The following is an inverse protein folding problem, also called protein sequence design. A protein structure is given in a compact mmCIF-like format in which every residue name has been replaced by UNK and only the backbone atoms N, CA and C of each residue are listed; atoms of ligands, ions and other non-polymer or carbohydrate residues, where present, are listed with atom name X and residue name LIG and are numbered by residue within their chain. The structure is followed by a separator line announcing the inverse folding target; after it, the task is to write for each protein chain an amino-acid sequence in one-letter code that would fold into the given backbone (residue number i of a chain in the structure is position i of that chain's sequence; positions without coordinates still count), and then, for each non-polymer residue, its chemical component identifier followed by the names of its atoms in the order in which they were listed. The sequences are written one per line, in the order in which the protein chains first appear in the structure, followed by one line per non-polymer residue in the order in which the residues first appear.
data_IF_531135502216
#
_entry.id   IF_531135502216
#
_cell.length_a   1.000
_cell.length_b   1.000
_cell.length_c   1.000
_cell.angle_alpha   90.00
_cell.angle_beta   90.00
_cell.angle_gamma   90.00
#
_symmetry.space_group_name_H-M   'P 1'
#
loop_
_entity.id
_entity.type
_entity.pdbx_description
1 polymer ?
#
# COMPACT_ATOMS: atom_id res chain seq x y z
N UNK A 1 18.79 2.54 0.98
CA UNK A 1 17.42 3.85 0.86
C UNK A 1 18.15 4.60 2.93
N UNK A 2 17.92 6.10 3.01
CA UNK A 2 18.55 6.48 4.46
C UNK A 2 17.04 7.00 4.85
N UNK A 3 16.99 6.79 6.88
CA UNK A 3 16.21 7.22 7.08
C UNK A 3 15.69 8.68 6.61
N UNK A 4 14.35 9.06 7.00
CA UNK A 4 14.47 10.75 6.40
C UNK A 4 13.38 10.44 5.48
N UNK A 5 13.64 9.65 4.21
CA UNK A 5 13.13 9.57 2.93
C UNK A 5 11.45 8.98 2.88
N UNK A 6 10.71 9.66 2.72
CA UNK A 6 9.12 9.01 2.48
C UNK A 6 9.18 7.52 1.91
N UNK A 7 10.06 7.20 1.10
CA UNK A 7 9.67 5.67 0.14
C UNK A 7 10.33 4.70 1.44
N UNK A 8 11.24 5.88 2.65
CA UNK A 8 12.08 4.37 3.38
C UNK A 8 10.46 4.40 4.35
N UNK A 9 9.62 4.91 4.87
CA UNK A 9 8.39 4.31 5.51
C UNK A 9 7.75 3.76 4.82
N UNK A 10 7.57 3.95 3.54
CA UNK A 10 6.70 3.29 2.11
C UNK A 10 7.10 1.57 2.56
N UNK A 11 8.32 1.64 2.40
CA UNK A 11 8.83 0.11 1.57
C UNK A 11 9.29 -0.24 3.23
N UNK A 12 9.60 -0.09 4.11
CA UNK A 12 9.69 -0.72 5.79
C UNK A 12 8.29 -1.14 6.31
N UNK A 13 7.55 -0.92 5.79
CA UNK A 13 6.04 -0.24 6.90
C UNK A 13 6.23 0.58 7.61
N UNK A 14 6.63 1.61 7.80
CA UNK A 14 7.30 2.68 9.47
C UNK A 14 6.59 3.73 9.05
N UNK A 15 6.12 4.53 10.61
CA UNK A 15 5.31 5.58 10.34
C UNK A 15 5.79 6.39 9.69
N UNK A 16 5.21 7.40 8.90
CA UNK A 16 5.84 8.28 8.41
C UNK A 16 6.22 9.64 8.77
N UNK A 17 5.85 9.62 10.08
CA UNK A 17 6.40 10.76 11.21
C UNK A 17 7.73 10.73 11.58
N UNK A 18 7.95 9.28 12.39
CA UNK A 18 9.40 9.35 13.35
C UNK A 18 10.45 7.89 12.76
N UNK A 19 9.52 7.52 11.48
CA UNK A 19 10.50 6.34 11.27
C UNK A 19 10.90 4.95 12.27
N UNK A 20 10.20 4.19 12.81
CA UNK A 20 11.04 3.93 14.25
C UNK A 20 9.83 3.22 14.68
N UNK A 21 8.78 3.04 14.31
CA UNK A 21 7.83 2.08 14.80
C UNK A 21 6.74 1.71 13.51
N UNK A 22 6.29 0.70 13.57
CA UNK A 22 5.13 -0.11 12.78
C UNK A 22 4.02 0.48 12.38
N UNK A 23 3.06 0.95 10.91
CA UNK A 23 2.37 1.66 10.75
C UNK A 23 1.27 0.20 10.46
N UNK A 24 1.94 -0.68 9.89
CA UNK A 24 0.58 -2.19 9.77
C UNK A 24 1.28 -2.85 10.93
N UNK A 25 0.52 -3.85 11.50
CA UNK A 25 0.90 -4.49 12.75
C UNK A 25 1.59 -5.67 12.20
N UNK A 26 1.11 -5.93 10.88
CA UNK A 26 2.54 -7.04 10.12
C UNK A 26 3.30 -6.35 9.58
N UNK A 27 4.34 -6.69 9.17
CA UNK A 27 4.89 -6.59 7.54
C UNK A 27 4.31 -7.33 6.30
N UNK A 28 3.40 -8.11 6.45
CA UNK A 28 3.02 -8.44 5.21
C UNK A 28 1.30 -8.18 5.61
N UNK A 29 0.97 -7.82 3.83
CA UNK A 29 -0.21 -7.41 3.29
C UNK A 29 -1.21 -7.93 3.62
N UNK A 30 -1.31 -9.18 3.21
CA UNK A 30 -2.11 -10.59 3.28
C UNK A 30 -2.74 -11.10 4.82
N UNK A 31 -1.82 -11.12 6.11
CA UNK A 31 -1.91 -11.05 7.42
C UNK A 31 -2.51 -9.91 7.93
N UNK A 32 -2.55 -8.82 7.59
CA UNK A 32 -3.19 -7.56 7.99
C UNK A 32 -4.55 -7.42 7.37
N UNK A 33 -4.61 -8.07 5.99
CA UNK A 33 -6.27 -8.16 5.76
C UNK A 33 -6.73 -9.75 6.50
N UNK A 34 -6.50 -10.34 6.31
CA UNK A 34 -7.04 -11.65 6.57
C UNK A 34 -6.78 -11.86 7.90
N UNK A 35 -6.24 -11.57 9.20
CA UNK A 35 -5.86 -12.22 10.53
C UNK A 35 -6.11 -10.73 11.07
N UNK A 36 -6.07 -9.05 10.81
CA UNK A 36 -6.31 -8.26 12.11
C UNK A 36 -7.66 -7.72 11.59
N UNK A 37 -7.61 -7.57 12.87
CA UNK A 37 -9.36 -6.58 12.88
C UNK A 37 -9.50 -5.50 12.17
N UNK A 38 -9.54 -5.40 11.05
CA UNK A 38 -9.67 -3.55 10.59
C UNK A 38 -9.94 -2.61 10.71
N UNK A 39 -10.32 -2.49 11.91
CA UNK A 39 -11.35 -1.44 12.67
C UNK A 39 -10.48 -0.10 12.80
N UNK A 40 -9.23 -0.10 13.00
CA UNK A 40 -8.43 1.09 13.19
C UNK A 40 -7.15 0.63 13.00
N UNK A 41 -6.05 1.68 12.28
CA UNK A 41 -4.83 1.16 12.43
C UNK A 41 -4.43 1.96 13.44
N UNK A 42 -5.29 2.90 14.64
CA UNK A 42 -4.65 3.28 15.86
C UNK A 42 -3.57 4.56 15.38
N UNK A 43 -3.03 4.42 16.57
CA UNK A 43 -1.90 5.55 16.92
C UNK A 43 -0.39 4.95 16.80
N UNK A 44 0.49 5.56 16.28
CA UNK A 44 1.95 5.26 16.30
C UNK A 44 2.49 5.07 17.98
N UNK A 45 2.85 3.98 18.21
CA UNK A 45 3.66 4.25 19.48
C UNK A 45 4.65 4.75 20.03
N UNK A 46 5.10 5.06 19.15
CA UNK A 46 6.48 6.09 19.47
C UNK A 46 6.03 7.43 19.66
N UNK A 47 5.67 8.45 18.21
CA UNK A 47 5.17 9.12 18.40
C UNK A 47 3.96 9.98 18.91
N UNK A 48 3.03 8.75 18.93
CA UNK A 48 1.57 9.04 19.33
C UNK A 48 0.99 9.39 18.65
N UNK A 49 0.67 9.74 17.08
CA UNK A 49 0.44 10.55 16.22
C UNK A 49 -1.04 9.23 15.70
N UNK A 50 -2.08 9.65 15.77
CA UNK A 50 -3.20 9.22 15.12
C UNK A 50 -3.38 9.30 12.98
N UNK A 51 -3.20 7.81 13.21
CA UNK A 51 -2.99 7.86 11.37
C UNK A 51 -4.16 7.75 11.15
N UNK A 52 -5.23 8.13 11.46
CA UNK A 52 -6.82 8.75 10.77
C UNK A 52 -6.89 10.11 11.46
N UNK A 53 -6.34 10.87 10.30
CA UNK A 53 -6.08 12.52 10.64
C UNK A 53 -7.55 12.93 11.07
N UNK A 54 -8.50 12.59 10.10
CA UNK A 54 -9.68 13.20 10.17
C UNK A 54 -10.58 12.16 9.42
N UNK A 55 -11.88 11.81 9.88
CA UNK A 55 -13.07 10.84 9.96
C UNK A 55 -13.18 10.42 8.05
N UNK A 56 -13.22 9.53 8.09
CA UNK A 56 -13.00 9.06 6.41
C UNK A 56 -11.99 9.62 5.49
N UNK A 57 -10.55 10.04 6.28
CA UNK A 57 -9.24 10.31 5.56
C UNK A 57 -9.00 8.93 4.47
N UNK A 58 -9.54 7.82 4.67
CA UNK A 58 -8.70 6.80 3.90
C UNK A 58 -10.07 6.62 2.70
N UNK A 59 -10.69 7.69 2.41
CA UNK A 59 -11.49 7.69 0.89
C UNK A 59 -10.66 7.78 -0.21
N UNK A 60 -9.18 8.68 0.53
CA UNK A 60 -8.34 9.34 -0.63
C UNK A 60 -7.36 8.07 -0.71
N UNK A 61 -6.83 6.88 0.00
CA UNK A 61 -6.51 6.65 -0.23
C UNK A 61 -7.32 5.23 -1.44
N UNK A 62 -8.21 5.03 -1.99
CA UNK A 62 -9.02 4.49 -2.85
C UNK A 62 -8.32 4.68 -3.89
N UNK A 63 -8.25 6.44 -4.07
CA UNK A 63 -7.68 6.55 -5.51
C UNK A 63 -5.80 6.30 -5.46
N UNK A 64 -5.34 6.46 -4.63
CA UNK A 64 -3.52 5.79 -4.95
C UNK A 64 -4.35 4.04 -5.17
N UNK A 65 -5.01 3.35 -4.12
CA UNK A 65 -5.21 1.75 -4.77
C UNK A 65 -5.63 1.79 -6.09
N UNK A 66 -7.29 2.53 -6.86
CA UNK A 66 -6.71 2.76 -8.15
C UNK A 66 -5.73 3.01 -8.91
N UNK A 67 -5.04 4.01 -9.30
CA UNK A 67 -3.49 4.34 -9.99
C UNK A 67 -2.66 3.10 -9.54
N UNK A 68 -2.55 2.66 -8.31
CA UNK A 68 -1.73 0.88 -8.18
C UNK A 68 -2.59 -0.02 -8.99
N UNK A 69 -3.54 -0.43 -8.92
CA UNK A 69 -4.53 -1.51 -9.58
C UNK A 69 -3.81 -1.12 -11.18
N UNK A 70 -4.11 0.02 -11.79
CA UNK A 70 -4.11 0.07 -13.15
C UNK A 70 -2.37 0.09 -13.58
N UNK A 71 -1.44 0.01 -12.89
CA UNK A 71 0.00 0.17 -12.70
C UNK A 71 -0.32 -1.57 -12.84
N UNK A 72 -0.29 -2.16 -12.12
CA UNK A 72 -0.25 -3.43 -12.33
C UNK A 72 -1.10 -4.00 -13.62
N UNK A 73 -2.10 -3.34 -13.57
CA UNK A 73 -2.83 -4.37 -14.96
C UNK A 73 -2.07 -4.12 -16.27
N UNK A 74 -1.25 -2.99 -16.22
CA UNK A 74 -0.76 -2.71 -17.51
C UNK A 74 0.61 -3.53 -17.56
N UNK A 75 1.11 -3.35 -16.44
CA UNK A 75 2.38 -3.76 -16.42
C UNK A 75 1.84 -5.47 -16.64
N UNK A 76 1.30 -6.33 -16.43
CA UNK A 76 0.76 -7.47 -16.36
C UNK A 76 0.14 -7.74 -17.73
N UNK A 77 -0.39 -7.07 -18.73
CA UNK A 77 -0.65 -6.84 -20.23
C UNK A 77 0.42 -6.68 -20.89
N UNK A 78 1.25 -6.29 -20.26
CA UNK A 78 2.45 -6.11 -21.51
C UNK A 78 3.25 -7.10 -21.39
N UNK A 79 3.17 -7.65 -19.92
CA UNK A 79 4.51 -9.01 -19.72
C UNK A 79 3.95 -10.16 -20.14
N UNK A 80 2.55 -10.35 -20.30
CA UNK A 80 1.46 -11.27 -21.55
C UNK A 80 2.13 -10.99 -22.78
N UNK A 81 1.50 -10.12 -23.25
CA UNK A 81 1.78 -10.10 -24.29
C UNK A 81 3.42 -10.20 -24.89
N UNK A 82 4.48 -9.74 -24.47
CA UNK A 82 6.31 -10.11 -24.49
C UNK A 82 6.18 -11.30 -24.76
N UNK A 83 5.67 -12.07 -23.55
CA UNK A 83 6.07 -13.47 -23.28
C UNK A 83 5.45 -14.94 -23.95
N UNK A 84 4.25 -14.35 -24.40
CA UNK A 84 3.49 -14.96 -24.98
C UNK A 84 2.87 -14.67 -26.56
N UNK A 85 2.96 -15.38 -27.20
CA UNK A 85 2.67 -14.91 -28.80
C UNK A 85 1.35 -15.43 -29.08
N UNK A 86 0.66 -14.67 -29.94
CA UNK A 86 -1.08 -14.81 -29.82
C UNK A 86 -1.83 -15.05 -28.56
N UNK A 87 -1.68 -14.96 -27.73
CA UNK A 87 -2.48 -15.08 -26.96
C UNK A 87 -4.09 -14.69 -26.52
N UNK A 88 -4.61 -15.80 -26.52
CA UNK A 88 -6.63 -15.28 -27.10
C UNK A 88 -6.53 -14.04 -25.62
N UNK A 89 -7.20 -12.98 -26.34
CA UNK A 89 -7.58 -12.01 -24.98
C UNK A 89 -9.02 -12.20 -24.05
N UNK A 90 -9.25 -13.21 -24.44
CA UNK A 90 -9.86 -13.89 -23.16
C UNK A 90 -9.01 -14.42 -21.91
N UNK A 91 -8.45 -14.94 -22.50
CA UNK A 91 -7.35 -15.58 -21.02
C UNK A 91 -6.17 -14.47 -20.32
N UNK A 92 -5.95 -13.47 -21.51
CA UNK A 92 -5.56 -12.16 -20.87
C UNK A 92 -6.46 -11.32 -19.55
N UNK A 93 -7.42 -11.07 -20.01
CA UNK A 93 -8.72 -10.21 -19.18
C UNK A 93 -8.86 -11.48 -17.64
N UNK A 94 -8.93 -12.43 -17.72
CA UNK A 94 -9.10 -13.66 -16.99
C UNK A 94 -7.65 -13.43 -15.79
N UNK A 95 -6.84 -13.92 -16.47
CA UNK A 95 -5.51 -13.97 -15.94
C UNK A 95 -4.79 -12.23 -15.05
N UNK A 96 -5.39 -11.19 -16.14
CA UNK A 96 -5.49 -9.51 -15.02
C UNK A 96 -6.44 -9.67 -14.05
N UNK A 97 -7.39 -10.16 -13.93
CA UNK A 97 -8.48 -10.44 -13.56
C UNK A 97 -8.27 -11.17 -11.50
N UNK A 98 -7.67 -12.04 -11.77
CA UNK A 98 -6.99 -13.24 -11.10
C UNK A 98 -6.13 -12.68 -10.49
N UNK A 99 -4.98 -11.80 -11.03
CA UNK A 99 -3.82 -11.61 -10.31
C UNK A 99 -3.92 -10.13 -9.47
N UNK A 100 -5.05 -9.17 -10.23
CA UNK A 100 -5.73 -8.20 -9.54
C UNK A 100 -6.41 -8.68 -7.94
N UNK A 101 -7.10 -9.68 -8.27
CA UNK A 101 -8.00 -10.55 -6.97
C UNK A 101 -6.99 -10.78 -6.07
N UNK A 102 -5.95 -11.38 -5.96
CA UNK A 102 -4.81 -11.68 -5.58
C UNK A 102 -3.98 -10.92 -5.01
N UNK A 103 -3.87 -9.75 -5.66
CA UNK A 103 -2.66 -8.39 -5.51
C UNK A 103 -3.73 -7.47 -4.38
N UNK A 104 -4.97 -7.49 -4.21
CA UNK A 104 -5.70 -6.65 -3.68
C UNK A 104 -5.29 -6.07 -2.01
N UNK A 105 -5.07 -7.45 -1.34
CA UNK A 105 -4.15 -7.09 -0.05
C UNK A 105 -2.51 -6.12 0.05
N UNK A 106 -2.29 -6.54 -1.04
CA UNK A 106 -0.85 -5.51 -1.17
C UNK A 106 -1.38 -4.39 -1.56
N UNK A 107 -2.45 -3.71 -2.91
CA UNK A 107 -2.81 -2.27 -3.33
C UNK A 107 -3.25 -2.20 -1.69
N UNK A 108 -4.01 -2.70 -1.11
CA UNK A 108 -4.62 -1.68 -0.12
C UNK A 108 -3.55 -1.57 1.26
N UNK A 109 -2.75 -2.41 1.27
CA UNK A 109 -1.62 -2.07 2.30
C UNK A 109 -0.34 -1.00 1.49
N UNK A 110 -0.20 -0.90 0.77
CA UNK A 110 0.44 0.07 -0.03
C UNK A 110 -0.21 1.83 -0.18
N UNK A 111 -1.51 1.67 -0.77
CA UNK A 111 -2.08 2.92 -0.93
C UNK A 111 -2.55 3.21 0.21
N UNK A 112 -2.73 2.77 1.39
CA UNK A 112 -2.92 3.77 2.98
C UNK A 112 -1.09 3.94 3.19
N UNK A 113 -0.51 2.97 3.53
CA UNK A 113 0.72 3.93 3.68
C UNK A 113 1.50 4.74 2.73
N UNK A 114 1.04 4.85 1.37
CA UNK A 114 1.67 6.37 0.23
C UNK A 114 0.38 7.31 0.67
N UNK A 115 -0.88 7.09 1.37
CA UNK A 115 -1.56 8.22 1.07
C UNK A 115 -0.87 9.50 2.35
N UNK A 116 -1.26 8.12 3.33
CA UNK A 116 -0.66 8.92 4.67
C UNK A 116 1.04 9.80 4.15
N UNK A 117 1.80 9.58 4.03
CA UNK A 117 2.97 9.84 3.67
C UNK A 117 2.69 11.30 2.71
N UNK A 118 1.81 11.39 1.84
CA UNK A 118 1.28 12.41 1.32
C UNK A 118 1.03 13.72 2.09
N UNK A 119 0.22 13.56 3.69
CA UNK A 119 -0.05 14.12 4.29
C UNK A 119 0.92 14.78 5.27
N UNK A 120 1.84 13.54 5.32
CA UNK A 120 2.78 13.44 6.75
C UNK A 120 4.06 13.09 6.39
N UNK A 121 5.01 14.37 7.13
CA UNK A 121 6.44 14.37 6.66
C UNK A 121 7.17 13.87 7.78
N UNK A 122 7.92 13.05 7.73
CA UNK A 122 9.38 13.06 8.12
C UNK A 122 10.00 14.38 9.46
N UNK A 123 9.62 13.66 10.74
CA UNK A 123 9.78 15.02 11.89
C UNK A 123 11.45 14.12 12.40
N UNK A 124 12.59 14.38 12.78
CA UNK A 124 13.47 14.08 13.66
C UNK A 124 13.38 14.07 14.46
N UNK A 125 12.45 15.32 15.46
CA UNK A 125 12.65 15.34 16.91
C UNK A 125 11.63 13.88 17.42
N UNK A 126 10.65 13.70 16.82
CA UNK A 126 10.11 11.87 17.26
C UNK A 126 10.92 10.61 17.17
N UNK A 127 12.48 10.83 16.71
CA UNK A 127 12.71 9.71 16.10
C UNK A 127 13.40 8.79 16.93
#
# INVERSE_FOLDING_TARGET
MKKGYKIYSILNNLCPRCHSSQFWKYNNPYKNIFISNHYDIGRCEKCKLKFELEPGFWFGAMYVSYAISVFIFLLTWFCFDFFFYDIDVKYLIISNAFILFILTPVTYFFSRIIWINFFIHYDPKFQ
#
